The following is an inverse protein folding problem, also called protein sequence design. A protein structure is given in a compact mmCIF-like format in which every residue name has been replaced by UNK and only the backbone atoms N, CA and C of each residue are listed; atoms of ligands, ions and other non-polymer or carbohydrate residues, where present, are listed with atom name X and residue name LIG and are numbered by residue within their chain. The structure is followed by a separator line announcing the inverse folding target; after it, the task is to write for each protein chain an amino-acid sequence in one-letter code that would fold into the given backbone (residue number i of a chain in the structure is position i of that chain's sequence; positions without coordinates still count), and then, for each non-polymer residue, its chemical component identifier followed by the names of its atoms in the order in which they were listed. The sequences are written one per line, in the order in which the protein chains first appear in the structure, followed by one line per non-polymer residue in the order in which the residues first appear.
data_IF_635316253726
#
_entry.id   IF_635316253726
#
_cell.length_a   1.000
_cell.length_b   1.000
_cell.length_c   1.000
_cell.angle_alpha   90.00
_cell.angle_beta   90.00
_cell.angle_gamma   90.00
#
_symmetry.space_group_name_H-M   'P 1'
#
loop_
_entity.id
_entity.type
_entity.pdbx_description
1 polymer ?
#
# COMPACT_ATOMS: atom_id res chain seq x y z
N UNK A 1 6.69 25.56 -17.24
CA UNK A 1 6.95 25.24 -16.06
C UNK A 1 6.38 23.60 -15.88
N UNK A 2 7.44 23.08 -16.16
CA UNK A 2 7.19 21.55 -16.53
C UNK A 2 6.73 21.07 -14.69
N UNK A 3 5.46 20.17 -15.01
CA UNK A 3 5.13 19.93 -13.66
C UNK A 3 5.88 18.43 -13.67
N UNK A 4 6.68 18.24 -12.74
CA UNK A 4 7.41 16.70 -13.01
C UNK A 4 6.81 15.65 -11.98
N UNK A 5 5.38 15.01 -12.58
CA UNK A 5 4.68 13.96 -12.55
C UNK A 5 5.72 12.86 -12.45
N UNK A 6 6.53 12.28 -10.92
CA UNK A 6 7.08 11.44 -10.92
C UNK A 6 6.23 10.06 -10.84
N UNK A 7 6.54 9.03 -12.31
CA UNK A 7 6.21 8.38 -12.42
C UNK A 7 7.37 7.10 -11.97
N UNK A 8 6.44 6.34 -10.80
CA UNK A 8 6.84 4.87 -10.43
C UNK A 8 6.23 3.95 -11.00
N UNK A 9 6.37 3.72 -12.40
CA UNK A 9 5.84 2.40 -13.10
C UNK A 9 6.76 1.51 -13.24
N UNK A 10 7.21 0.78 -12.78
CA UNK A 10 8.02 -0.96 -13.20
C UNK A 10 6.86 -1.32 -13.70
N UNK A 11 6.66 -1.11 -15.36
CA UNK A 11 5.69 -1.74 -16.07
C UNK A 11 5.67 -2.43 -16.68
N UNK A 12 7.45 -2.70 -17.02
CA UNK A 12 8.11 -3.16 -17.94
C UNK A 12 8.36 -5.22 -16.99
N UNK A 13 8.22 -4.88 -15.81
CA UNK A 13 8.87 -6.20 -14.96
C UNK A 13 7.96 -7.04 -14.02
N UNK A 14 7.24 -7.87 -14.20
CA UNK A 14 5.94 -8.74 -13.20
C UNK A 14 7.05 -8.54 -12.07
N UNK A 15 6.80 -8.75 -10.81
CA UNK A 15 7.13 -8.67 -9.29
C UNK A 15 6.96 -10.34 -9.53
N UNK A 16 8.13 -10.73 -9.16
CA UNK A 16 8.48 -12.46 -8.64
C UNK A 16 8.99 -12.55 -7.34
N UNK A 17 8.39 -13.55 -6.98
CA UNK A 17 8.28 -14.28 -5.62
C UNK A 17 9.78 -14.36 -4.94
N UNK A 18 9.37 -13.86 -3.33
CA UNK A 18 10.76 -14.35 -2.92
C UNK A 18 12.12 -12.62 -3.06
N UNK A 19 11.52 -11.69 -3.85
CA UNK A 19 12.49 -10.58 -4.51
C UNK A 19 12.18 -9.28 -3.38
N UNK A 20 12.69 -8.62 -3.06
CA UNK A 20 12.85 -7.28 -2.90
C UNK A 20 12.90 -6.12 -3.37
N UNK A 21 11.85 -5.31 -3.65
CA UNK A 21 11.64 -4.31 -5.00
C UNK A 21 12.21 -3.08 -3.92
N UNK A 22 13.05 -2.33 -4.34
CA UNK A 22 13.37 -1.15 -4.20
C UNK A 22 12.30 0.32 -5.32
N UNK A 23 11.87 1.22 -4.75
CA UNK A 23 11.58 1.90 -5.73
C UNK A 23 13.11 2.99 -5.78
N UNK A 24 13.21 3.32 -7.34
CA UNK A 24 14.59 3.79 -7.63
C UNK A 24 14.09 5.39 -7.51
N UNK A 25 12.93 5.75 -6.82
CA UNK A 25 13.02 7.40 -6.79
C UNK A 25 12.31 7.43 -5.20
N UNK A 26 12.61 8.32 -3.89
CA UNK A 26 11.85 8.37 -2.85
C UNK A 26 10.47 9.13 -3.43
N UNK A 27 9.62 8.43 -3.17
CA UNK A 27 8.14 8.93 -2.75
C UNK A 27 8.02 10.35 -2.20
N UNK A 28 8.17 11.19 -2.63
CA UNK A 28 8.10 12.74 -1.82
C UNK A 28 6.61 13.22 -1.24
N UNK A 29 5.37 11.95 -1.61
CA UNK A 29 4.31 12.29 -0.73
C UNK A 29 3.52 13.84 -0.74
N UNK A 30 3.70 14.55 -1.48
CA UNK A 30 3.41 15.80 -1.53
C UNK A 30 1.66 15.42 -1.93
N UNK A 31 0.93 15.68 -0.85
CA UNK A 31 -0.69 15.67 -1.33
C UNK A 31 -0.82 16.04 -2.37
N UNK A 32 -1.87 15.45 -2.88
CA UNK A 32 -2.81 15.57 -3.94
C UNK A 32 -1.89 15.11 -5.35
N UNK A 33 -0.69 14.99 -5.81
CA UNK A 33 0.49 14.76 -7.02
C UNK A 33 1.29 13.81 -6.93
N UNK A 34 1.49 13.12 -6.15
CA UNK A 34 2.84 11.71 -6.31
C UNK A 34 1.67 10.91 -5.87
N UNK A 35 1.54 9.53 -6.68
CA UNK A 35 0.65 8.62 -6.45
C UNK A 35 1.87 7.34 -6.88
N UNK A 36 1.89 6.27 -6.22
CA UNK A 36 2.93 4.66 -6.85
C UNK A 36 1.79 3.96 -7.50
N UNK A 37 2.25 3.94 -8.98
CA UNK A 37 1.48 2.90 -9.40
C UNK A 37 2.02 1.45 -9.31
N UNK A 38 1.45 0.50 -8.91
CA UNK A 38 2.39 -0.96 -8.77
C UNK A 38 1.80 -2.10 -9.44
N UNK A 39 2.32 -2.24 -10.55
CA UNK A 39 1.42 -3.60 -11.35
C UNK A 39 2.27 -4.73 -10.77
N UNK A 40 1.13 -5.76 -10.34
CA UNK A 40 0.96 -6.97 -9.53
C UNK A 40 1.05 -8.05 -11.03
N UNK A 41 1.38 -7.68 -12.15
CA UNK A 41 1.00 -8.55 -13.38
C UNK A 41 -0.46 -8.87 -12.62
N UNK A 42 -0.87 -9.93 -13.42
CA UNK A 42 -2.40 -10.87 -13.63
C UNK A 42 -2.36 -11.93 -12.45
N UNK A 43 -3.57 -11.56 -11.59
CA UNK A 43 -3.92 -11.80 -10.49
C UNK A 43 -4.18 -13.46 -10.20
N UNK A 44 -3.67 -14.36 -9.73
CA UNK A 44 -4.17 -15.87 -10.00
C UNK A 44 -4.49 -15.65 -8.09
N UNK A 45 -6.16 -16.00 -8.17
CA UNK A 45 -6.99 -16.43 -6.26
C UNK A 45 -6.90 -17.89 -6.33
N UNK A 46 -6.52 -18.71 -7.22
CA UNK A 46 -6.43 -19.79 -6.93
C UNK A 46 -5.55 -20.64 -5.58
N UNK A 47 -6.55 -21.57 -4.70
CA UNK A 47 -6.07 -22.02 -3.31
C UNK A 47 -4.37 -22.52 -3.63
N UNK A 48 -3.24 -21.57 -2.63
CA UNK A 48 -2.06 -21.64 -2.37
C UNK A 48 -2.27 -23.04 -1.58
N UNK A 49 -0.98 -24.14 -1.26
CA UNK A 49 -0.92 -24.61 -0.60
C UNK A 49 0.12 -24.21 0.25
N UNK A 50 0.90 -23.49 0.13
CA UNK A 50 1.85 -22.30 0.73
C UNK A 50 1.17 -21.47 0.71
N UNK A 51 2.18 -20.77 2.10
CA UNK A 51 1.89 -19.11 2.43
C UNK A 51 2.38 -18.73 1.73
N UNK A 52 1.76 -17.54 0.95
CA UNK A 52 2.25 -17.01 -0.14
C UNK A 52 1.34 -15.25 0.07
N UNK A 53 2.47 -14.62 -0.14
CA UNK A 53 2.13 -13.00 0.27
C UNK A 53 3.11 -12.14 -0.54
N UNK A 54 2.61 -11.27 -1.04
CA UNK A 54 3.16 -10.09 -1.39
C UNK A 54 3.22 -8.85 -0.62
N UNK A 55 4.51 -8.06 -0.26
CA UNK A 55 3.83 -6.77 1.20
C UNK A 55 4.52 -6.15 0.54
N UNK A 56 4.03 -4.73 0.55
CA UNK A 56 4.51 -3.30 0.08
C UNK A 56 4.71 -2.21 1.03
N UNK A 57 5.88 -2.05 1.52
CA UNK A 57 6.39 -1.05 2.36
C UNK A 57 6.58 0.18 1.84
N UNK A 58 5.44 1.47 2.06
CA UNK A 58 6.55 2.82 2.35
C UNK A 58 7.04 3.60 3.60
N UNK A 59 8.89 3.45 3.60
CA UNK A 59 9.54 4.11 4.24
C UNK A 59 9.40 5.46 4.03
N UNK A 60 9.55 5.92 5.49
CA UNK A 60 10.11 7.41 5.81
C UNK A 60 11.53 7.37 5.89
N UNK A 61 12.06 8.57 5.70
CA UNK A 61 13.48 8.90 5.74
C UNK A 61 14.70 7.92 7.33
N UNK A 62 13.66 8.02 8.14
CA UNK A 62 14.34 7.23 9.16
C UNK A 62 13.70 5.73 9.00
N UNK A 63 13.86 5.23 8.23
CA UNK A 63 13.47 3.88 8.07
C UNK A 63 11.62 2.97 8.42
N UNK A 64 11.34 4.37 9.38
CA UNK A 64 9.44 3.87 10.14
C UNK A 64 9.03 3.61 8.69
N UNK A 65 7.59 2.15 8.59
CA UNK A 65 6.87 1.71 7.57
C UNK A 65 5.64 2.79 8.14
N UNK A 66 6.00 3.83 7.62
CA UNK A 66 4.21 4.76 7.21
C UNK A 66 3.21 3.96 6.58
N UNK A 67 3.35 3.38 6.21
CA UNK A 67 2.42 2.24 5.48
C UNK A 67 3.22 0.67 5.20
N UNK A 68 2.36 -0.42 5.24
CA UNK A 68 2.54 -1.32 5.08
C UNK A 68 1.34 -2.11 4.20
N UNK A 69 1.49 -2.74 3.22
CA UNK A 69 0.37 -3.50 2.32
C UNK A 69 1.08 -4.62 2.52
N UNK A 70 -0.18 -5.67 2.88
CA UNK A 70 0.42 -7.23 2.52
C UNK A 70 -0.99 -7.82 2.21
N UNK A 71 -0.03 -8.67 0.45
CA UNK A 71 -1.64 -9.37 0.20
C UNK A 71 -1.14 -10.43 0.78
N UNK A 72 -2.24 -11.45 1.53
CA UNK A 72 -2.01 -12.87 1.54
C UNK A 72 -3.14 -13.66 0.71
N UNK A 73 -2.51 -14.67 0.09
CA UNK A 73 -3.51 -15.60 -1.01
C UNK A 73 -4.03 -16.58 -0.14
N UNK A 74 -2.86 -17.15 0.20
CA UNK A 74 -3.07 -18.14 1.57
C UNK A 74 -4.18 -18.51 2.18
N UNK A 75 -4.39 -17.10 2.69
CA UNK A 75 -5.47 -16.68 3.75
C UNK A 75 -6.49 -15.67 3.11
N UNK A 76 -6.26 -15.77 1.98
CA UNK A 76 -7.55 -14.79 0.84
C UNK A 76 -7.75 -13.34 1.64
N UNK A 77 -6.42 -12.60 2.12
CA UNK A 77 -6.52 -11.42 3.16
C UNK A 77 -6.01 -10.14 2.08
N UNK A 78 -6.29 -8.87 2.67
CA UNK A 78 -5.22 -8.11 2.29
C UNK A 78 -5.40 -7.16 3.89
N UNK A 79 -3.97 -6.91 4.01
CA UNK A 79 -3.93 -6.19 5.35
C UNK A 79 -3.60 -4.71 5.04
N UNK A 80 -3.70 -3.68 5.41
CA UNK A 80 -3.02 -2.79 5.12
C UNK A 80 -2.88 -1.94 7.08
N UNK A 81 -1.19 -1.73 7.61
CA UNK A 81 -0.76 -1.56 8.70
C UNK A 81 0.19 -0.37 8.63
N UNK A 82 -0.07 0.55 9.85
CA UNK A 82 0.71 2.32 9.79
C UNK A 82 1.81 1.84 10.64
N UNK A 83 2.69 2.70 10.97
CA UNK A 83 3.84 2.57 12.29
C UNK A 83 3.38 4.27 12.70
N UNK A 84 3.62 4.43 14.06
CA UNK A 84 3.42 5.88 14.43
C UNK A 84 4.66 6.46 14.61
N UNK A 85 5.02 7.84 14.89
CA UNK A 85 6.82 8.11 14.41
C UNK A 85 7.34 7.73 15.88
N UNK A 86 6.88 6.83 16.94
CA UNK A 86 7.80 5.44 17.32
C UNK A 86 7.92 4.66 17.13
N UNK A 87 7.42 3.98 16.08
CA UNK A 87 8.02 3.03 15.28
C UNK A 87 7.01 2.08 15.91
N UNK A 88 5.88 1.78 16.53
CA UNK A 88 4.83 0.95 16.86
C UNK A 88 3.69 0.92 16.25
N UNK A 89 3.36 -0.42 15.85
CA UNK A 89 2.63 -0.80 14.65
C UNK A 89 1.17 -0.01 15.47
N UNK A 90 0.09 0.24 14.91
CA UNK A 90 -0.78 0.38 14.75
C UNK A 90 -1.52 -0.18 14.18
N UNK A 91 -3.64 -0.77 14.86
CA UNK A 91 -4.17 -1.27 14.35
C UNK A 91 -4.06 -1.91 13.40
N UNK A 92 -3.92 -3.26 12.86
CA UNK A 92 -4.01 -3.45 11.66
C UNK A 92 -5.39 -3.69 10.68
N UNK A 93 -5.83 -3.08 9.73
CA UNK A 93 -6.99 -3.50 9.13
C UNK A 93 -6.99 -4.37 8.02
N UNK A 94 -8.08 -5.24 8.30
CA UNK A 94 -7.71 -7.13 7.11
C UNK A 94 -8.96 -6.48 6.85
N UNK A 95 -9.25 -7.58 5.09
CA UNK A 95 -10.21 -7.25 4.17
C UNK A 95 -9.68 -8.68 3.58
N UNK A 96 -11.04 -8.82 2.97
CA UNK A 96 -11.00 -10.15 1.97
C UNK A 96 -10.74 -9.46 0.57
N UNK A 97 -9.37 -10.20 0.45
CA UNK A 97 -8.93 -10.21 -0.89
C UNK A 97 -9.50 -9.73 -2.55
N UNK A 98 -10.53 -10.80 -2.12
CA UNK A 98 -11.13 -11.13 -3.15
C UNK A 98 -12.45 -9.74 -3.98
N UNK A 99 -12.43 -8.48 -2.60
CA UNK A 99 -13.23 -7.44 -2.73
C UNK A 99 -12.26 -6.42 -3.64
N UNK A 100 -11.16 -6.67 -3.28
CA UNK A 100 -10.15 -5.71 -4.04
C UNK A 100 -9.38 -6.16 -5.62
N UNK A 101 -9.52 -7.28 -5.46
CA UNK A 101 -8.90 -7.84 -7.22
C UNK A 101 -9.97 -9.22 -7.71
N UNK A 102 -10.30 -8.61 -9.44
CA UNK A 102 -10.76 -9.77 -9.88
C UNK A 102 -10.06 -11.39 -10.26
N UNK A 103 -10.42 -12.46 -10.57
CA UNK A 103 -9.42 -13.62 -10.50
C UNK A 103 -8.92 -13.24 -12.13
N UNK A 104 -7.89 -13.59 -12.52
CA UNK A 104 -7.42 -13.70 -13.76
C UNK A 104 -7.55 -12.17 -14.60
N UNK A 105 -7.68 -11.11 -13.44
CA UNK A 105 -7.17 -9.64 -14.41
C UNK A 105 -6.17 -9.29 -13.77
N UNK A 106 -5.79 -8.36 -14.36
CA UNK A 106 -4.47 -7.54 -14.10
C UNK A 106 -4.79 -6.75 -12.52
N UNK A 107 -3.74 -6.86 -11.86
CA UNK A 107 -3.95 -6.23 -10.56
C UNK A 107 -3.43 -5.22 -10.10
N UNK A 108 -3.92 -4.27 -10.23
CA UNK A 108 -2.82 -2.67 -10.07
C UNK A 108 -3.50 -2.61 -8.24
N UNK A 109 -2.59 -1.66 -7.95
CA UNK A 109 -2.13 -1.33 -6.65
C UNK A 109 -1.87 0.22 -7.03
N UNK A 110 -2.45 1.48 -6.62
CA UNK A 110 -2.18 3.01 -6.62
C UNK A 110 -2.70 3.28 -5.22
N UNK A 111 -1.36 3.97 -4.47
CA UNK A 111 -0.90 4.59 -3.82
C UNK A 111 -0.72 5.48 -3.84
N UNK A 112 -1.28 6.80 -2.72
CA UNK A 112 -1.28 7.98 -1.82
C UNK A 112 -1.34 8.81 -1.07
N UNK A 113 -1.03 9.43 -0.84
CA UNK A 113 -0.86 10.46 0.86
C UNK A 113 -2.77 10.99 0.39
N UNK A 114 -3.19 11.43 1.02
CA UNK A 114 -4.31 12.17 1.16
C UNK A 114 -3.72 13.01 2.16
N UNK A 115 -3.86 14.66 2.40
CA UNK A 115 -4.27 15.85 2.95
C UNK A 115 -5.42 15.56 3.60
N UNK A 116 -5.02 15.29 5.21
CA UNK A 116 -6.56 15.46 5.99
C UNK A 116 -6.24 16.47 7.20
N UNK A 117 -6.02 17.43 6.77
CA UNK A 117 -5.64 18.86 7.35
C UNK A 117 -5.18 19.13 9.39
N UNK A 118 -4.47 17.87 9.25
CA UNK A 118 -4.42 17.43 10.75
C UNK A 118 -2.57 17.42 10.93
N UNK A 119 -1.93 18.06 11.67
CA UNK A 119 -0.76 18.61 11.37
C UNK A 119 0.52 17.16 11.76
N UNK A 120 -0.10 15.99 11.94
CA UNK A 120 0.48 14.47 12.64
C UNK A 120 0.94 13.30 12.06
N UNK A 121 -0.17 13.40 11.12
CA UNK A 121 0.10 11.69 10.51
C UNK A 121 -0.55 12.19 9.07
N UNK A 122 0.01 10.79 8.50
CA UNK A 122 0.10 10.91 6.82
C UNK A 122 -1.25 10.06 6.65
N UNK A 123 -2.16 10.50 6.03
CA UNK A 123 -3.29 9.38 5.61
C UNK A 123 -3.35 8.86 4.54
N UNK A 124 -3.09 7.49 3.91
CA UNK A 124 -3.03 6.56 2.75
C UNK A 124 -4.09 6.60 2.19
N UNK A 125 -4.31 6.89 0.86
CA UNK A 125 -5.40 5.89 0.01
C UNK A 125 -4.43 4.93 -0.83
N UNK A 126 -5.20 3.58 -0.81
CA UNK A 126 -5.07 2.14 -1.26
C UNK A 126 -6.07 2.07 -2.54
N UNK A 127 -5.80 1.99 -3.38
CA UNK A 127 -6.91 2.26 -4.71
C UNK A 127 -6.32 1.01 -5.40
N UNK A 128 -7.21 0.18 -5.81
CA UNK A 128 -7.36 -1.28 -6.87
C UNK A 128 -8.84 -0.52 -7.91
N UNK A 129 -8.84 -1.00 -8.99
CA UNK A 129 -9.64 -1.10 -10.01
C UNK A 129 -10.57 -1.61 -9.60
N UNK A 130 -10.97 -2.23 -8.68
CA UNK A 130 -12.23 -2.66 -7.94
C UNK A 130 -12.64 -1.94 -6.32
N UNK A 131 -12.06 -1.28 -6.10
CA UNK A 131 -12.30 -0.99 -4.17
C UNK A 131 -11.03 0.16 -3.97
N UNK A 132 -11.73 1.30 -3.04
CA UNK A 132 -10.73 2.13 -2.21
C UNK A 132 -10.59 1.70 -0.82
N UNK A 133 -9.53 1.73 -0.79
CA UNK A 133 -9.66 2.25 0.92
C UNK A 133 -8.55 3.12 1.38
N UNK A 134 -8.69 4.22 2.64
CA UNK A 134 -8.43 4.98 3.30
C UNK A 134 -8.01 4.66 4.48
N UNK A 135 -6.70 4.75 4.52
CA UNK A 135 -6.15 3.96 6.41
C UNK A 135 -6.62 5.17 7.31
N UNK A 136 -7.59 4.45 8.26
CA UNK A 136 -8.23 4.89 9.30
C UNK A 136 -7.36 5.68 10.36
N UNK A 137 -7.49 6.81 10.17
CA UNK A 137 -6.86 8.03 11.48
C UNK A 137 -7.56 7.55 12.71
N UNK A 138 -7.33 6.35 13.38
CA UNK A 138 -7.98 5.80 14.51
C UNK A 138 -6.85 6.56 15.90
N UNK A 139 -7.17 8.24 15.90
CA UNK A 139 -6.91 8.82 17.13
C UNK A 139 -7.37 7.82 18.17
N UNK A 140 -6.09 7.36 18.69
CA UNK A 140 -6.80 6.85 20.65
C UNK A 140 -6.33 8.16 21.44
N UNK A 141 -6.74 9.38 21.29
CA UNK A 141 -6.81 10.36 22.29
C UNK A 141 -8.27 10.27 23.09
N UNK A 142 -8.68 8.99 23.87
CA UNK A 142 -9.09 8.74 25.43
C UNK A 142 -8.70 9.60 25.83
N UNK A 143 -9.13 10.99 26.33
CA UNK A 143 -8.97 11.89 27.15
C UNK A 143 -9.56 11.28 28.37
N UNK A 144 -8.89 11.19 29.25
CA UNK A 144 -9.11 10.94 30.82
C UNK A 144 -8.48 11.56 31.58
#
# INVERSE_FOLDING_TARGET
MSTSTSYISERDTPISSGQTYHLKEHLVCNYTNDYVDIDLGMIEMSPTTSPDFVRITILEKNKLAELEITLERFYGHLKVAQQNNQGMWQQEEKYNLRDFFTPGQKGVIKIWAKDNGNSGYKVYVVDTLEKQITTGIRSCLRTH
#
